data_IF_617384316784
#
_entry.id   IF_617384316784
#
_cell.length_a   1.000
_cell.length_b   1.000
_cell.length_c   1.000
_cell.angle_alpha   90.00
_cell.angle_beta   90.00
_cell.angle_gamma   90.00
#
_symmetry.space_group_name_H-M   'P 1'
#
loop_
_entity.id
_entity.type
_entity.pdbx_description
1 polymer ?
#
# COMPACT_ATOMS: atom_id res chain seq x y z
N UNK A 1 36.90 -73.71 27.69
CA UNK A 1 37.54 -73.85 26.47
C UNK A 1 37.33 -72.10 26.02
N UNK A 2 38.84 -71.35 26.41
CA UNK A 2 39.29 -70.45 26.50
C UNK A 2 40.00 -70.40 25.34
N UNK A 3 41.08 -69.14 24.81
CA UNK A 3 40.27 -67.65 24.57
C UNK A 3 40.71 -67.06 23.66
N UNK A 4 40.25 -65.34 23.49
CA UNK A 4 40.96 -64.52 23.69
C UNK A 4 41.35 -63.76 21.77
N UNK A 5 41.50 -62.62 21.86
CA UNK A 5 42.25 -61.72 21.42
C UNK A 5 41.08 -60.27 21.34
N UNK A 6 41.76 -59.42 22.05
CA UNK A 6 43.02 -58.33 22.32
C UNK A 6 43.39 -57.78 20.94
N UNK A 7 43.19 -56.07 20.59
CA UNK A 7 43.92 -55.64 20.48
C UNK A 7 43.77 -53.97 20.71
N UNK A 8 43.58 -53.53 21.95
CA UNK A 8 43.99 -51.96 22.45
C UNK A 8 45.13 -51.19 20.98
N UNK A 9 45.60 -50.12 20.83
CA UNK A 9 46.32 -49.00 21.32
C UNK A 9 46.02 -47.33 20.53
N UNK A 10 45.52 -46.62 21.38
CA UNK A 10 46.61 -45.27 21.29
C UNK A 10 46.74 -44.70 20.03
N UNK A 11 45.68 -43.37 19.67
CA UNK A 11 46.62 -42.28 20.29
C UNK A 11 47.43 -41.26 19.01
N UNK A 12 46.82 -40.48 18.79
CA UNK A 12 47.91 -39.27 18.83
C UNK A 12 47.36 -38.08 17.73
N UNK A 13 47.01 -36.35 18.12
CA UNK A 13 47.31 -35.67 17.28
C UNK A 13 48.77 -35.27 16.30
N UNK A 14 48.36 -34.75 15.27
CA UNK A 14 49.63 -33.84 15.23
C UNK A 14 48.88 -32.32 14.90
N UNK A 15 49.04 -31.06 15.88
CA UNK A 15 49.38 -29.95 15.43
C UNK A 15 49.43 -29.23 14.32
N UNK A 16 48.12 -28.20 13.98
CA UNK A 16 49.19 -27.19 13.37
C UNK A 16 49.62 -27.11 11.94
N UNK A 17 49.35 -26.02 11.34
CA UNK A 17 48.99 -24.54 11.09
C UNK A 17 48.70 -23.97 9.51
N UNK A 18 48.95 -22.87 9.16
CA UNK A 18 47.69 -21.79 8.78
C UNK A 18 47.59 -22.05 7.06
N UNK A 19 46.67 -21.47 6.66
CA UNK A 19 46.62 -20.67 5.58
C UNK A 19 45.80 -19.33 5.20
N UNK A 20 46.08 -18.62 5.88
CA UNK A 20 45.85 -16.77 5.61
C UNK A 20 46.16 -16.75 4.07
N UNK A 21 44.45 -16.54 3.43
CA UNK A 21 44.75 -15.24 2.29
C UNK A 21 43.68 -14.45 2.10
N UNK A 22 44.07 -13.65 2.78
CA UNK A 22 42.97 -12.26 2.75
C UNK A 22 42.88 -11.99 0.84
N UNK A 23 41.62 -11.83 1.15
CA UNK A 23 41.15 -10.39 -0.23
C UNK A 23 39.81 -9.34 0.46
N UNK A 24 40.48 -8.02 1.26
CA UNK A 24 39.41 -7.37 1.08
C UNK A 24 39.07 -6.73 -0.15
N UNK A 25 37.57 -7.04 -0.75
CA UNK A 25 36.69 -6.30 -1.71
C UNK A 25 36.47 -5.32 -0.99
N UNK A 26 37.28 -3.77 -1.11
CA UNK A 26 36.80 -2.58 -1.03
C UNK A 26 35.33 -2.27 -1.27
N UNK A 27 34.48 -1.86 -0.26
CA UNK A 27 33.10 -1.04 -0.34
C UNK A 27 33.26 -0.11 -1.60
N UNK A 28 32.67 0.06 -2.97
CA UNK A 28 32.23 1.34 -3.41
C UNK A 28 31.23 2.43 -2.24
N UNK A 29 31.95 3.38 -1.95
CA UNK A 29 31.35 4.59 -2.16
C UNK A 29 30.35 5.49 -2.91
N UNK A 30 29.34 5.55 -2.96
CA UNK A 30 28.63 6.45 -3.42
C UNK A 30 28.47 7.60 -2.36
N UNK A 31 28.11 8.59 -3.46
CA UNK A 31 27.91 9.68 -2.91
C UNK A 31 26.72 10.13 -2.49
N UNK A 32 26.15 11.18 -1.95
CA UNK A 32 24.94 11.51 -2.17
C UNK A 32 24.47 12.66 -3.11
N UNK A 33 23.40 11.97 -3.79
CA UNK A 33 23.15 12.86 -5.03
C UNK A 33 21.46 13.59 -4.56
N UNK A 34 22.16 14.74 -3.77
CA UNK A 34 20.64 15.62 -3.61
C UNK A 34 19.67 16.21 -4.45
N UNK A 35 18.92 15.72 -4.49
CA UNK A 35 17.59 16.11 -5.42
C UNK A 35 17.22 17.18 -5.62
N UNK A 36 17.89 18.00 -6.42
CA UNK A 36 17.70 19.54 -6.72
C UNK A 36 18.29 19.73 -8.30
N UNK A 37 18.31 20.22 -9.54
CA UNK A 37 18.38 20.33 -10.22
C UNK A 37 18.13 19.31 -11.61
N UNK A 38 17.63 19.34 -12.60
CA UNK A 38 17.51 19.15 -13.80
C UNK A 38 15.90 19.82 -14.38
N UNK A 39 16.10 20.93 -14.64
CA UNK A 39 14.88 21.57 -15.59
C UNK A 39 16.14 21.31 -17.22
N UNK A 40 14.75 20.79 -17.78
CA UNK A 40 14.26 21.38 -19.91
C UNK A 40 15.70 20.73 -20.78
N UNK A 41 14.79 19.92 -21.03
CA UNK A 41 15.28 19.66 -22.39
C UNK A 41 14.36 19.02 -23.04
N UNK A 42 13.32 19.61 -23.42
CA UNK A 42 11.90 18.99 -24.07
C UNK A 42 12.57 18.12 -25.69
N UNK A 43 12.22 16.76 -25.98
CA UNK A 43 12.37 16.34 -27.45
C UNK A 43 10.78 15.59 -27.68
N UNK A 44 10.20 16.14 -28.33
CA UNK A 44 8.96 16.02 -28.62
C UNK A 44 9.48 14.60 -29.76
N UNK A 45 8.04 13.16 -29.24
CA UNK A 45 8.01 12.30 -30.08
C UNK A 45 7.41 12.64 -31.07
N UNK A 46 7.99 12.47 -32.75
CA UNK A 46 7.11 12.56 -33.67
C UNK A 46 6.15 10.97 -34.04
N UNK A 47 4.89 11.66 -34.34
CA UNK A 47 3.62 9.63 -34.16
C UNK A 47 3.43 10.32 -35.42
N UNK A 48 3.90 9.75 -36.46
CA UNK A 48 3.62 9.03 -38.18
C UNK A 48 1.98 8.08 -38.03
N UNK A 49 1.20 8.99 -38.18
CA UNK A 49 -0.59 8.03 -38.24
C UNK A 49 -0.24 6.94 -39.52
N UNK A 50 0.25 6.05 -39.12
CA UNK A 50 -0.77 4.81 -40.56
C UNK A 50 -2.20 4.87 -40.32
N UNK A 51 -2.74 5.40 -41.61
CA UNK A 51 -3.86 4.86 -41.91
C UNK A 51 -4.59 3.36 -42.13
N UNK A 52 -5.28 2.87 -41.49
CA UNK A 52 -5.71 1.52 -42.27
C UNK A 52 -7.24 1.78 -42.27
N UNK A 53 -7.69 1.74 -43.60
CA UNK A 53 -8.80 1.83 -44.35
C UNK A 53 -9.70 0.21 -44.02
N UNK A 54 -10.47 0.58 -43.36
CA UNK A 54 -11.87 -0.80 -43.43
C UNK A 54 -13.23 -0.03 -44.76
N UNK A 55 -13.06 -0.90 -45.14
CA UNK A 55 -14.23 -1.01 -46.22
C UNK A 55 -15.61 -1.89 -45.59
N UNK A 56 -16.78 -0.80 -45.10
CA UNK A 56 -17.85 -1.22 -44.62
C UNK A 56 -18.59 -1.81 -45.78
N UNK A 57 -19.32 -2.85 -46.02
CA UNK A 57 -20.46 -2.69 -46.89
C UNK A 57 -21.75 -2.41 -46.68
N UNK A 58 -23.14 -2.19 -47.65
CA UNK A 58 -23.91 -1.54 -47.38
C UNK A 58 -24.95 -2.53 -46.96
N UNK A 59 -26.16 -2.08 -46.15
CA UNK A 59 -26.91 -2.71 -45.62
C UNK A 59 -27.36 -1.81 -44.32
N UNK A 60 -28.53 -0.71 -44.30
CA UNK A 60 -29.65 -0.13 -43.54
C UNK A 60 -30.22 -1.27 -42.68
N UNK A 61 -31.10 -0.03 -41.54
CA UNK A 61 -30.95 0.77 -40.75
C UNK A 61 -31.51 0.52 -39.15
N UNK A 62 -30.22 1.50 -38.61
CA UNK A 62 -31.28 1.68 -37.21
C UNK A 62 -31.12 2.74 -36.38
N UNK A 63 -32.15 3.52 -35.86
CA UNK A 63 -32.84 4.68 -35.53
C UNK A 63 -31.25 5.59 -34.89
N UNK A 64 -31.65 6.74 -35.50
CA UNK A 64 -31.10 8.23 -34.79
C UNK A 64 -31.64 8.73 -33.33
N UNK A 65 -31.13 8.11 -32.19
CA UNK A 65 -31.86 8.28 -31.16
C UNK A 65 -30.77 8.92 -29.91
N UNK A 66 -29.04 8.88 -30.49
CA UNK A 66 -28.18 9.92 -29.41
C UNK A 66 -27.89 11.01 -29.38
N UNK A 67 -27.35 11.08 -30.73
CA UNK A 67 -26.39 12.33 -31.28
C UNK A 67 -26.92 13.33 -31.35
N UNK A 68 -28.64 13.15 -31.78
CA UNK A 68 -29.24 15.42 -31.32
C UNK A 68 -29.38 15.46 -30.18
N UNK A 69 -29.04 14.80 -28.74
CA UNK A 69 -29.41 14.71 -27.19
C UNK A 69 -28.27 15.58 -26.89
N UNK A 70 -26.99 15.67 -27.50
CA UNK A 70 -25.43 16.52 -26.78
C UNK A 70 -25.37 17.76 -28.05
N UNK A 71 -26.28 17.93 -28.84
CA UNK A 71 -25.93 19.42 -29.80
C UNK A 71 -26.77 20.50 -29.59
N UNK A 72 -27.87 20.28 -28.54
CA UNK A 72 -28.35 21.43 -27.95
C UNK A 72 -28.25 21.52 -26.15
N UNK A 73 -27.28 21.21 -25.72
CA UNK A 73 -26.86 21.93 -24.82
C UNK A 73 -25.41 22.81 -24.26
N UNK A 74 -24.78 23.36 -25.37
CA UNK A 74 -23.75 24.28 -25.63
C UNK A 74 -23.98 25.54 -26.54
N UNK A 75 -25.27 25.33 -26.61
CA UNK A 75 -25.91 26.78 -26.95
C UNK A 75 -26.90 27.63 -26.26
N UNK A 76 -26.68 27.57 -25.17
CA UNK A 76 -27.45 28.88 -24.30
C UNK A 76 -26.19 28.96 -22.55
N UNK A 77 -25.83 29.55 -23.08
CA UNK A 77 -24.93 30.43 -21.96
C UNK A 77 -23.85 31.45 -22.71
N UNK A 78 -24.71 32.07 -23.99
CA UNK A 78 -24.03 33.67 -24.19
C UNK A 78 -25.55 34.45 -25.13
N UNK A 79 -25.92 34.99 -23.98
CA UNK A 79 -26.68 35.66 -24.39
C UNK A 79 -26.75 37.20 -23.03
N UNK A 80 -26.77 38.23 -23.39
CA UNK A 80 -27.14 39.58 -23.03
C UNK A 80 -26.69 40.40 -21.85
N UNK A 81 -25.04 40.56 -22.19
CA UNK A 81 -24.58 41.42 -21.57
C UNK A 81 -24.88 42.83 -22.07
N UNK A 82 -25.26 43.23 -22.24
CA UNK A 82 -25.09 44.89 -22.89
C UNK A 82 -24.51 46.29 -22.15
N UNK A 83 -23.04 46.22 -22.42
CA UNK A 83 -22.64 47.75 -21.73
C UNK A 83 -22.84 48.89 -22.60
N UNK A 84 -24.03 49.56 -22.22
CA UNK A 84 -24.19 50.63 -22.45
C UNK A 84 -23.43 51.59 -21.95
N UNK A 85 -22.41 52.08 -21.83
CA UNK A 85 -21.62 53.26 -21.26
C UNK A 85 -22.04 54.36 -22.35
N UNK A 86 -22.69 55.30 -21.40
CA UNK A 86 -23.30 56.48 -21.96
C UNK A 86 -22.08 57.29 -20.64
N UNK A 87 -21.19 58.32 -21.16
CA UNK A 87 -20.62 59.69 -20.82
C UNK A 87 -21.35 60.74 -21.64
N UNK A 88 -21.91 61.62 -20.48
CA UNK A 88 -22.38 62.81 -20.69
C UNK A 88 -22.29 63.45 -19.75
N UNK A 89 -21.49 64.49 -19.53
CA UNK A 89 -20.93 65.30 -18.54
C UNK A 89 -22.00 66.60 -18.11
N UNK A 90 -22.11 66.95 -16.97
CA UNK A 90 -22.44 68.47 -16.85
C UNK A 90 -22.68 68.59 -15.24
N UNK A 91 -22.02 69.32 -14.50
CA UNK A 91 -21.58 70.10 -13.07
C UNK A 91 -23.04 70.02 -12.34
N UNK A 92 -22.67 69.58 -11.30
CA UNK A 92 -23.37 70.02 -10.22
C UNK A 92 -24.15 68.73 -9.24
N UNK A 93 -23.66 68.85 -8.18
CA UNK A 93 -24.16 67.52 -6.66
C UNK A 93 -26.07 67.68 -6.79
N UNK A 94 -26.32 66.34 -7.16
CA UNK A 94 -27.59 65.83 -5.99
C UNK A 94 -27.26 64.28 -5.40
N UNK A 95 -27.67 63.93 -4.37
CA UNK A 95 -28.01 62.10 -4.43
C UNK A 95 -29.19 62.10 -5.40
N UNK A 96 -28.99 60.56 -5.39
CA UNK A 96 -30.61 59.95 -5.78
C UNK A 96 -30.23 58.83 -5.21
N UNK A 97 -31.18 58.91 -4.11
CA UNK A 97 -31.90 57.65 -3.42
C UNK A 97 -32.20 56.47 -4.69
N UNK A 98 -32.19 55.13 -4.36
CA UNK A 98 -32.71 54.10 -5.04
C UNK A 98 -33.17 52.89 -4.10
N UNK A 99 -34.03 52.80 -3.79
CA UNK A 99 -34.98 52.09 -2.43
C UNK A 99 -35.02 51.38 -3.66
N UNK A 100 -34.36 49.56 -2.91
CA UNK A 100 -34.67 48.39 -3.26
C UNK A 100 -35.44 47.37 -2.06
N UNK A 101 -36.67 47.13 -2.54
CA UNK A 101 -37.68 46.41 -1.80
C UNK A 101 -36.62 45.39 -1.72
N UNK A 102 -36.94 44.81 -0.65
CA UNK A 102 -36.25 43.23 0.14
C UNK A 102 -37.60 41.99 -0.16
N UNK A 103 -37.45 41.44 -1.37
CA UNK A 103 -37.98 39.89 -1.12
C UNK A 103 -36.45 39.23 -0.82
N UNK A 104 -36.95 38.58 0.30
CA UNK A 104 -36.08 37.69 0.75
C UNK A 104 -35.90 36.24 0.23
N UNK A 105 -35.04 35.94 -0.57
CA UNK A 105 -34.68 34.54 -0.86
C UNK A 105 -32.74 34.30 0.11
N UNK A 106 -33.34 33.09 0.86
CA UNK A 106 -32.25 32.31 1.47
C UNK A 106 -31.08 31.78 0.89
N UNK A 107 -30.51 32.76 0.44
CA UNK A 107 -29.01 32.10 -0.25
C UNK A 107 -28.17 31.73 0.96
N UNK A 108 -28.65 30.40 1.58
CA UNK A 108 -27.51 29.71 2.36
C UNK A 108 -26.02 29.08 1.26
N UNK A 109 -25.48 30.92 1.29
CA UNK A 109 -23.84 30.20 0.81
C UNK A 109 -23.31 29.68 1.88
N UNK A 110 -22.77 28.35 1.40
CA UNK A 110 -22.34 27.05 2.81
C UNK A 110 -20.86 26.92 2.07
N UNK A 111 -20.20 28.33 2.97
CA UNK A 111 -18.80 28.40 2.58
C UNK A 111 -18.07 26.88 3.20
N UNK A 112 -17.39 26.37 2.04
CA UNK A 112 -16.27 25.35 1.91
C UNK A 112 -15.42 25.46 2.65
N UNK A 113 -15.22 25.64 4.08
CA UNK A 113 -13.71 25.66 4.58
C UNK A 113 -13.11 24.75 3.94
N UNK A 114 -12.08 24.83 3.31
CA UNK A 114 -11.08 23.61 3.02
C UNK A 114 -10.05 23.64 3.80
N UNK A 115 -10.23 22.80 4.79
CA UNK A 115 -9.23 22.30 5.75
C UNK A 115 -7.86 23.05 5.07
N UNK A 116 -6.68 23.59 6.03
CA UNK A 116 -5.75 23.96 4.92
C UNK A 116 -4.87 23.06 4.63
N UNK A 117 -3.56 22.83 3.93
CA UNK A 117 -3.48 21.57 3.43
C UNK A 117 -2.08 21.43 4.66
N UNK A 118 -1.73 21.97 5.50
CA UNK A 118 -1.16 22.32 6.56
C UNK A 118 -0.71 21.18 7.56
N UNK A 119 -1.79 20.38 8.02
CA UNK A 119 -1.89 19.58 8.88
C UNK A 119 -1.25 18.08 8.31
N UNK A 120 -1.17 17.67 7.69
CA UNK A 120 -0.10 16.64 7.09
C UNK A 120 1.18 17.13 6.85
N UNK A 121 1.49 18.65 6.79
CA UNK A 121 3.03 18.88 6.36
C UNK A 121 3.55 18.60 7.42
N UNK A 122 2.20 19.14 9.24
CA UNK A 122 2.73 19.38 10.80
C UNK A 122 3.26 18.25 10.99
N UNK A 123 2.33 17.26 10.77
CA UNK A 123 2.52 15.62 10.90
C UNK A 123 3.94 15.19 11.00
N UNK A 124 4.33 15.23 9.29
CA UNK A 124 5.58 14.27 9.23
C UNK A 124 6.96 15.03 10.13
N UNK A 125 6.61 16.81 10.43
CA UNK A 125 7.99 17.79 10.96
C UNK A 125 7.60 17.56 12.58
N UNK A 126 6.39 17.17 13.09
CA UNK A 126 6.09 16.19 14.94
C UNK A 126 6.28 14.85 14.95
N UNK A 127 6.48 13.82 14.07
CA UNK A 127 7.12 12.50 14.28
C UNK A 127 8.38 12.91 14.59
N UNK A 128 8.11 12.35 15.97
CA UNK A 128 9.36 11.92 17.02
C UNK A 128 10.31 10.92 16.57
N UNK A 129 11.02 11.09 15.35
CA UNK A 129 12.10 9.88 14.99
C UNK A 129 12.69 8.75 16.18
N UNK A 130 12.90 10.13 17.19
CA UNK A 130 14.05 9.64 18.14
C UNK A 130 13.06 8.66 19.18
N UNK A 131 12.07 9.12 19.68
CA UNK A 131 10.52 7.68 20.26
C UNK A 131 10.01 7.22 19.20
N UNK A 132 10.84 6.37 18.35
CA UNK A 132 9.85 5.21 17.62
C UNK A 132 9.40 4.18 18.98
N UNK A 133 8.32 3.57 18.34
CA UNK A 133 8.08 1.96 19.34
C UNK A 133 9.15 1.21 19.25
N UNK A 134 9.08 0.34 20.44
CA UNK A 134 10.14 -0.88 20.45
C UNK A 134 9.98 -1.88 18.74
N UNK A 135 10.44 -2.19 18.14
CA UNK A 135 10.79 -3.31 17.60
C UNK A 135 9.49 -4.72 18.53
N UNK A 136 8.93 -5.53 17.65
CA UNK A 136 7.96 -6.67 17.93
C UNK A 136 9.40 -7.61 18.35
N UNK A 137 9.06 -8.70 19.45
CA UNK A 137 9.74 -9.86 19.67
C UNK A 137 9.50 -10.83 18.83
N UNK A 138 10.73 -12.10 18.33
CA UNK A 138 9.57 -12.98 17.59
C UNK A 138 8.65 -13.97 17.96
N UNK A 139 8.73 -13.74 19.02
CA UNK A 139 7.18 -14.72 19.65
C UNK A 139 6.11 -14.05 19.43
N UNK A 140 6.01 -13.23 18.91
CA UNK A 140 5.06 -12.32 18.66
C UNK A 140 4.42 -12.90 17.63
N UNK A 141 5.20 -13.14 16.57
CA UNK A 141 4.96 -14.07 14.93
C UNK A 141 4.40 -15.69 15.26
N UNK A 142 5.11 -15.81 16.14
CA UNK A 142 4.67 -17.10 16.21
C UNK A 142 3.57 -18.31 16.30
N UNK A 143 2.61 -17.39 15.99
CA UNK A 143 1.35 -17.99 16.04
C UNK A 143 0.57 -17.85 14.75
N UNK A 144 -0.27 -19.20 14.43
CA UNK A 144 -0.74 -19.23 13.45
C UNK A 144 -1.24 -17.90 12.38
N UNK A 145 -1.57 -18.20 11.34
CA UNK A 145 -1.36 -16.94 9.87
C UNK A 145 -3.11 -15.99 10.77
N UNK A 146 -4.44 -16.80 11.19
CA UNK A 146 -5.62 -16.07 11.61
C UNK A 146 -5.13 -15.00 13.22
N UNK A 147 -4.68 -16.19 13.66
CA UNK A 147 -4.00 -15.58 15.03
C UNK A 147 -3.53 -14.27 14.98
N UNK A 148 -1.83 -13.82 13.45
CA UNK A 148 -1.53 -13.06 13.48
C UNK A 148 -2.28 -12.17 13.28
N UNK A 149 -2.85 -12.00 12.47
CA UNK A 149 -3.29 -10.83 11.24
C UNK A 149 -4.13 -9.94 11.75
N UNK A 150 -4.69 -10.10 13.17
CA UNK A 150 -5.45 -9.18 13.94
C UNK A 150 -4.96 -8.04 15.01
N UNK A 151 -3.81 -9.37 15.53
CA UNK A 151 -2.59 -8.93 15.91
C UNK A 151 -1.89 -7.36 15.34
N UNK A 152 -1.53 -7.71 13.79
CA UNK A 152 -1.09 -6.81 13.22
C UNK A 152 -1.44 -5.33 12.63
N UNK A 153 -2.62 -5.63 13.01
CA UNK A 153 -3.75 -4.28 13.01
C UNK A 153 -3.19 -3.03 13.59
N UNK A 154 -2.90 -1.94 13.42
CA UNK A 154 -2.78 -0.93 14.48
C UNK A 154 -0.59 -0.52 14.70
N UNK A 155 0.03 -1.79 14.25
CA UNK A 155 1.69 -1.76 14.37
C UNK A 155 2.25 -0.63 13.46
N UNK A 156 3.20 -1.10 13.21
CA UNK A 156 4.20 0.03 12.27
C UNK A 156 4.71 -0.69 11.59
N UNK A 157 4.91 -0.70 10.34
CA UNK A 157 5.89 -0.95 9.37
C UNK A 157 6.49 0.76 8.94
N UNK A 158 8.03 0.38 9.26
CA UNK A 158 9.27 0.93 9.54
C UNK A 158 9.94 0.80 7.70
N UNK A 159 10.54 1.83 7.05
CA UNK A 159 11.78 1.65 6.11
C UNK A 159 12.18 3.16 5.99
N UNK A 160 13.82 3.33 6.31
CA UNK A 160 13.95 4.49 6.55
C UNK A 160 13.47 5.81 6.75
N UNK A 161 13.09 7.19 6.49
CA UNK A 161 12.13 7.85 7.08
C UNK A 161 10.57 7.68 6.81
N UNK A 162 10.18 6.59 5.90
CA UNK A 162 9.14 6.48 5.88
C UNK A 162 8.12 5.40 7.29
N UNK A 163 6.79 5.80 8.16
CA UNK A 163 6.43 5.04 8.93
C UNK A 163 5.31 5.17 8.73
N UNK A 164 4.66 3.42 8.85
CA UNK A 164 2.83 3.82 8.47
C UNK A 164 1.94 2.39 8.41
N UNK A 165 0.83 3.04 9.73
CA UNK A 165 0.01 1.68 10.39
C UNK A 165 -0.47 0.98 9.04
N UNK A 166 -0.46 -0.20 9.49
CA UNK A 166 -1.09 -1.29 9.11
C UNK A 166 -2.40 -0.98 9.39
N UNK A 167 -3.38 -1.13 8.32
CA UNK A 167 -4.65 -1.03 8.62
C UNK A 167 -5.70 -2.29 7.78
N UNK A 168 -4.75 -2.72 6.97
CA UNK A 168 -5.92 -3.76 6.36
C UNK A 168 -4.77 -4.85 6.39
N UNK A 169 -5.21 -6.43 6.40
CA UNK A 169 -4.54 -7.57 5.87
C UNK A 169 -5.37 -8.64 6.00
N UNK A 170 -4.34 -9.33 5.14
CA UNK A 170 -5.38 -11.12 4.71
C UNK A 170 -4.81 -11.98 5.29
N UNK A 171 -5.31 -13.32 5.96
CA UNK A 171 -4.08 -14.51 6.62
C UNK A 171 -4.59 -15.72 5.58
N UNK A 172 -3.19 -16.37 4.83
CA UNK A 172 -2.84 -17.19 4.02
C UNK A 172 -2.25 -18.56 5.17
N UNK A 173 -3.06 -19.81 5.03
CA UNK A 173 -3.12 -20.59 6.23
C UNK A 173 -1.97 -22.06 5.49
N UNK A 174 -1.78 -22.91 5.72
CA UNK A 174 -1.74 -24.36 5.33
C UNK A 174 -2.93 -24.86 5.17
N UNK A 175 -3.21 -25.81 3.96
CA UNK A 175 -4.20 -26.53 3.90
C UNK A 175 -5.12 -25.62 2.51
N UNK A 176 -4.76 -24.11 2.64
CA UNK A 176 -5.83 -22.79 1.85
C UNK A 176 -5.36 -23.03 0.34
N UNK A 177 -6.55 -23.14 -0.52
CA UNK A 177 -6.03 -23.07 -1.82
C UNK A 177 -6.08 -22.28 -2.60
N UNK A 178 -6.25 -20.83 -1.75
CA UNK A 178 -5.49 -19.80 -2.07
C UNK A 178 -3.88 -19.67 -1.80
N UNK A 179 -3.39 -20.23 -0.55
CA UNK A 179 -1.87 -19.97 0.04
C UNK A 179 -1.08 -20.08 -1.33
N UNK A 180 -0.15 -19.70 -0.91
CA UNK A 180 0.92 -20.01 -2.47
C UNK A 180 2.16 -21.01 -1.31
N UNK A 181 1.68 -21.61 -0.39
CA UNK A 181 2.55 -22.58 0.36
C UNK A 181 1.98 -24.47 -0.27
N UNK A 182 0.82 -23.94 -0.57
CA UNK A 182 0.03 -25.29 -1.35
C UNK A 182 0.65 -26.08 -2.14
N UNK A 183 1.58 -25.24 -2.75
CA UNK A 183 2.75 -26.08 -3.93
C UNK A 183 3.91 -26.19 -2.98
N UNK A 184 4.26 -26.33 -1.56
CA UNK A 184 5.49 -26.47 -0.64
C UNK A 184 6.28 -25.23 -1.37
N UNK A 185 7.69 -25.97 -0.75
CA UNK A 185 8.89 -24.97 -0.72
C UNK A 185 8.87 -24.46 -2.31
N UNK A 186 9.37 -23.41 -2.55
CA UNK A 186 9.98 -23.19 -3.92
C UNK A 186 10.98 -21.70 -3.55
N UNK A 187 11.79 -21.49 -4.84
CA UNK A 187 12.13 -19.99 -4.66
C UNK A 187 12.35 -19.42 -3.98
N UNK A 188 10.47 -19.23 -4.54
CA UNK A 188 9.57 -18.14 -4.44
C UNK A 188 9.21 -18.24 -2.86
N UNK A 189 8.80 -19.45 -2.51
CA UNK A 189 7.90 -19.45 -1.58
C UNK A 189 8.65 -19.75 -0.12
N UNK A 190 9.67 -20.16 -0.16
CA UNK A 190 11.25 -20.00 0.93
C UNK A 190 11.13 -19.89 2.20
N UNK A 191 10.48 -18.04 2.00
CA UNK A 191 10.61 -17.24 2.52
C UNK A 191 9.44 -17.16 3.62
N UNK A 192 8.29 -17.86 3.35
CA UNK A 192 6.86 -18.09 3.55
C UNK A 192 7.17 -19.73 4.60
N UNK A 193 7.99 -20.51 4.85
CA UNK A 193 8.14 -21.52 5.16
C UNK A 193 9.71 -21.14 6.52
N UNK A 194 10.39 -19.93 6.21
CA UNK A 194 11.43 -19.82 7.59
C UNK A 194 10.62 -19.41 8.52
N UNK A 195 11.44 -18.53 9.46
CA UNK A 195 10.91 -18.46 10.53
C UNK A 195 9.71 -17.12 10.60
N UNK A 196 9.28 -17.34 11.74
CA UNK A 196 7.90 -16.50 11.66
C UNK A 196 8.40 -14.83 11.98
N UNK A 197 8.14 -13.88 11.17
CA UNK A 197 8.44 -12.53 11.29
C UNK A 197 9.10 -12.32 10.13
N UNK A 198 9.59 -13.16 9.25
CA UNK A 198 10.26 -12.69 8.23
C UNK A 198 9.25 -12.25 7.28
N UNK A 199 9.98 -11.41 6.57
CA UNK A 199 9.39 -10.65 5.46
C UNK A 199 9.15 -11.47 3.89
N UNK A 200 8.24 -11.89 3.48
CA UNK A 200 7.72 -12.62 2.44
C UNK A 200 7.39 -11.75 1.24
N UNK A 201 8.72 -11.57 0.35
CA UNK A 201 8.22 -10.65 -0.63
C UNK A 201 8.27 -10.98 -2.06
N UNK A 202 7.14 -10.89 -3.06
CA UNK A 202 7.00 -11.29 -3.96
C UNK A 202 6.30 -10.58 -5.35
N UNK A 203 6.72 -10.52 -6.91
CA UNK A 203 6.20 -9.83 -7.84
C UNK A 203 5.16 -10.33 -8.11
N UNK A 204 3.93 -9.75 -8.20
CA UNK A 204 2.67 -9.55 -8.48
C UNK A 204 2.00 -9.40 -10.21
N UNK A 205 1.91 -10.55 -11.00
CA UNK A 205 1.66 -9.68 -12.08
C UNK A 205 2.91 -8.85 -12.95
N UNK A 206 4.33 -9.46 -12.62
CA UNK A 206 5.02 -8.71 -13.19
C UNK A 206 5.37 -6.78 -13.07
N UNK A 207 4.56 -6.27 -12.16
CA UNK A 207 4.23 -4.99 -11.64
C UNK A 207 3.99 -4.74 -10.23
N UNK A 208 3.31 -5.26 -9.10
CA UNK A 208 3.52 -4.48 -7.91
C UNK A 208 3.93 -5.82 -6.80
N UNK A 209 5.01 -5.32 -6.24
CA UNK A 209 6.00 -6.38 -5.12
C UNK A 209 4.51 -6.27 -3.95
N UNK A 210 4.57 -7.69 -3.54
CA UNK A 210 3.58 -7.77 -2.31
C UNK A 210 4.34 -8.19 -1.14
N UNK A 211 4.36 -7.42 -0.08
CA UNK A 211 4.27 -7.94 1.40
C UNK A 211 4.06 -8.52 1.95
N UNK A 212 4.36 -9.88 2.41
CA UNK A 212 3.97 -10.55 3.54
C UNK A 212 4.58 -10.40 4.65
N UNK A 213 3.91 -10.83 5.88
CA UNK A 213 4.95 -11.62 7.64
C UNK A 213 4.92 -13.01 7.15
N UNK A 214 5.40 -13.84 7.13
CA UNK A 214 5.53 -14.91 7.63
C UNK A 214 5.09 -15.15 9.01
N UNK A 215 4.11 -15.99 9.40
CA UNK A 215 3.46 -16.49 10.53
C UNK A 215 4.13 -18.05 10.91
N UNK A 216 3.85 -18.43 12.02
CA UNK A 216 3.63 -20.00 12.87
C UNK A 216 5.20 -20.09 13.13
N UNK A 217 5.69 -21.27 13.28
CA UNK A 217 7.07 -21.60 13.06
C UNK A 217 7.70 -21.90 11.83
N UNK A 218 8.77 -21.84 11.81
CA UNK A 218 9.26 -22.67 10.46
C UNK A 218 8.96 -23.83 10.11
N UNK A 219 8.71 -23.75 8.82
CA UNK A 219 8.25 -25.07 7.77
C UNK A 219 6.40 -25.20 7.88
N UNK A 220 6.17 -24.50 8.40
CA UNK A 220 4.83 -25.06 8.87
C UNK A 220 3.98 -24.51 6.99
N UNK A 221 4.44 -22.94 6.11
CA UNK A 221 4.04 -22.27 5.24
C UNK A 221 2.89 -21.62 5.39
N UNK A 222 2.75 -20.75 6.64
CA UNK A 222 1.91 -19.51 6.58
C UNK A 222 2.61 -18.44 6.64
N UNK A 223 1.30 -17.28 6.13
CA UNK A 223 1.57 -15.45 5.90
C UNK A 223 0.63 -14.79 6.24
N UNK A 224 0.63 -13.51 6.60
CA UNK A 224 0.15 -12.45 6.62
C UNK A 224 -0.20 -11.29 5.18
N UNK A 225 -0.86 -10.92 4.49
CA UNK A 225 -0.51 -10.06 3.09
C UNK A 225 -0.87 -9.09 3.82
N UNK A 226 -0.01 -7.99 3.83
CA UNK A 226 -0.21 -6.38 4.34
C UNK A 226 -0.75 -5.90 2.97
N UNK A 227 -2.51 -5.36 3.41
CA UNK A 227 -2.74 -4.89 2.45
C UNK A 227 -3.03 -3.18 2.28
N UNK A 228 -2.92 -2.53 3.68
CA UNK A 228 -2.88 -1.19 3.17
C UNK A 228 -2.89 -0.56 4.79
N UNK A 229 -2.05 0.64 4.67
CA UNK A 229 -1.74 1.38 5.58
C UNK A 229 -2.39 2.77 5.52
N UNK A 230 -1.93 3.34 7.25
CA UNK A 230 -2.47 5.03 6.71
C UNK A 230 -0.66 5.44 6.95
N UNK A 231 -0.75 6.38 5.95
CA UNK A 231 0.92 7.25 6.65
C UNK A 231 0.61 7.81 8.11
N UNK A 232 1.83 7.63 8.51
CA UNK A 232 2.20 8.13 10.23
C UNK A 232 3.39 9.20 9.68
N UNK A 233 4.36 9.17 8.83
CA UNK A 233 5.89 9.72 8.68
C UNK A 233 6.27 9.51 7.38
N UNK A 234 7.22 10.69 6.79
CA UNK A 234 7.73 10.31 5.25
C UNK A 234 6.82 10.42 4.27
N UNK A 235 5.72 10.96 4.69
CA UNK A 235 4.56 11.33 3.06
C UNK A 235 5.78 11.63 1.79
N UNK A 236 6.70 12.41 1.84
CA UNK A 236 7.33 13.01 0.85
C UNK A 236 7.78 11.85 -0.07
N UNK A 237 8.93 10.93 0.80
CA UNK A 237 8.96 9.72 -0.06
C UNK A 237 8.12 8.67 -0.69
N UNK A 238 7.08 8.40 0.54
CA UNK A 238 5.93 7.51 -0.12
C UNK A 238 5.17 8.51 -1.36
N UNK A 239 5.00 9.39 -1.45
CA UNK A 239 4.29 10.19 -2.87
C UNK A 239 5.38 10.08 -3.91
N UNK A 240 6.71 10.47 -3.26
CA UNK A 240 7.74 10.33 -4.47
C UNK A 240 8.06 8.70 -5.12
N UNK A 241 7.92 7.50 -4.37
CA UNK A 241 7.73 6.03 -4.86
C UNK A 241 6.56 5.95 -5.50
N UNK A 242 5.81 6.27 -5.04
CA UNK A 242 4.46 6.47 -5.37
C UNK A 242 3.58 6.99 -6.92
N UNK A 243 5.02 8.22 -7.40
CA UNK A 243 4.74 8.95 -8.17
C UNK A 243 3.38 9.76 -8.62
N UNK A 244 2.48 9.86 -7.24
CA UNK A 244 1.22 10.51 -6.87
C UNK A 244 1.59 11.17 -5.91
N UNK A 245 1.06 12.83 -5.97
CA UNK A 245 1.31 13.74 -4.86
C UNK A 245 0.05 14.04 -4.20
N UNK A 246 -0.68 12.87 -3.48
CA UNK A 246 -1.75 13.07 -2.46
C UNK A 246 -1.93 12.64 -1.50
N UNK A 247 -2.44 13.12 -0.74
CA UNK A 247 -2.52 12.93 0.86
C UNK A 247 -4.08 11.95 1.22
N UNK A 248 -4.52 11.58 0.16
CA UNK A 248 -5.58 10.50 0.44
C UNK A 248 -5.87 9.09 0.32
N UNK A 249 -6.65 8.53 0.68
CA UNK A 249 -6.78 7.06 1.20
C UNK A 249 -6.30 6.23 0.13
N UNK A 250 -6.45 6.57 -1.12
CA UNK A 250 -6.19 6.13 -2.69
C UNK A 250 -4.49 6.41 -2.26
N UNK A 251 -3.54 6.89 -1.88
CA UNK A 251 -2.16 6.44 -1.64
C UNK A 251 -1.47 5.40 -1.28
N UNK A 252 -2.38 4.64 -0.31
CA UNK A 252 -1.83 3.66 0.43
C UNK A 252 -2.65 2.05 0.42
N UNK A 253 -4.10 2.39 0.40
CA UNK A 253 -5.36 1.40 -0.17
C UNK A 253 -4.94 0.53 -1.45
N UNK A 254 -4.37 -0.73 -1.27
CA UNK A 254 -4.03 -1.51 -1.83
C UNK A 254 -2.36 -2.33 -1.36
N UNK A 255 -2.21 -3.88 -1.44
CA UNK A 255 -0.89 -4.55 -0.89
C UNK A 255 0.21 -3.60 -1.99
N UNK A 256 0.01 -3.71 -3.60
CA UNK A 256 1.37 -3.83 -4.35
C UNK A 256 0.98 -1.75 -4.19
N UNK A 257 0.09 -0.94 -3.61
CA UNK A 257 0.28 -0.07 -3.16
C UNK A 257 1.66 0.61 -2.23
N UNK A 258 1.43 -0.30 -0.80
CA UNK A 258 1.83 -0.51 0.19
C UNK A 258 3.05 -0.86 -0.12
N UNK A 259 4.04 -1.76 -1.32
CA UNK A 259 5.34 -2.42 -1.06
C UNK A 259 5.86 -1.00 -2.22
N UNK A 260 4.79 0.06 -3.05
CA UNK A 260 5.90 0.66 -3.42
C UNK A 260 5.99 1.73 -3.13
N UNK A 261 5.60 2.10 -1.98
CA UNK A 261 5.41 3.31 -0.77
C UNK A 261 6.64 2.85 0.23
N UNK A 262 7.33 1.15 0.47
CA UNK A 262 8.19 0.97 0.88
C UNK A 262 9.49 1.00 -0.11
N UNK A 263 9.27 1.09 -1.37
CA UNK A 263 10.62 0.59 -2.27
C UNK A 263 10.68 -0.37 -1.88
N UNK A 264 10.37 -1.59 -1.95
CA UNK A 264 10.64 -3.28 -2.17
C UNK A 264 10.88 -3.50 -3.39
N UNK A 265 11.96 -4.74 -3.39
CA UNK A 265 12.24 -5.21 -4.19
C UNK A 265 12.27 -6.96 -3.63
N UNK A 266 12.72 -7.75 -4.52
CA UNK A 266 12.34 -9.22 -4.18
C UNK A 266 13.66 -9.43 -3.28
N UNK A 267 14.60 -8.55 -3.10
CA UNK A 267 15.87 -9.03 -2.14
C UNK A 267 15.16 -8.77 -0.73
N UNK A 268 14.03 -7.85 -0.07
CA UNK A 268 13.56 -8.09 1.10
C UNK A 268 12.51 -9.39 1.43
N UNK A 269 13.03 -10.33 0.43
CA UNK A 269 12.38 -11.42 1.15
C UNK A 269 13.22 -12.45 1.52
N UNK A 270 12.59 -12.91 3.02
CA UNK A 270 13.56 -13.52 3.95
C UNK A 270 14.27 -12.54 5.09
N UNK A 271 13.74 -11.19 4.93
CA UNK A 271 14.17 -10.33 5.82
C UNK A 271 13.88 -10.70 7.18
N UNK A 272 14.65 -10.56 8.66
CA UNK A 272 13.81 -10.69 9.67
C UNK A 272 13.35 -8.66 9.59
N UNK A 273 11.64 -8.84 10.28
CA UNK A 273 11.27 -7.67 10.76
C UNK A 273 11.34 -7.07 12.21
N UNK A 274 11.88 -7.75 12.86
CA UNK A 274 12.21 -7.47 14.23
C UNK A 274 13.82 -7.00 14.68
N UNK A 275 14.54 -7.37 13.48
CA UNK A 275 15.47 -6.55 13.64
C UNK A 275 16.22 -5.14 13.11
N UNK A 276 17.42 -4.53 13.17
CA UNK A 276 17.64 -3.30 12.57
C UNK A 276 18.39 -3.65 11.49
N UNK A 277 17.75 -3.12 10.53
CA UNK A 277 18.52 -3.43 9.26
C UNK A 277 17.62 -3.15 7.63
N UNK A 278 16.43 -2.13 7.78
CA UNK A 278 15.87 -0.99 7.06
C UNK A 278 14.59 -1.76 6.87
N UNK A 279 13.83 -2.66 6.89
CA UNK A 279 12.74 -3.21 7.07
C UNK A 279 12.31 -3.81 8.23
N UNK A 280 11.64 -2.55 9.17
CA UNK A 280 10.96 -3.25 10.16
C UNK A 280 9.37 -3.06 10.83
N UNK A 281 9.09 -3.88 11.29
CA UNK A 281 8.00 -4.31 12.41
C UNK A 281 8.21 -3.54 13.75
N UNK A 282 7.47 -2.13 13.94
CA UNK A 282 7.27 -1.71 15.32
C UNK A 282 6.06 -2.13 16.05
N UNK A 283 5.88 -2.03 17.37
CA UNK A 283 4.54 -1.90 18.26
C UNK A 283 3.58 -0.48 17.79
N UNK A 284 2.54 -0.73 18.23
CA UNK A 284 1.88 0.03 18.20
C UNK A 284 0.44 0.15 18.57
N UNK A 285 -0.76 0.60 18.67
CA UNK A 285 -1.80 0.80 19.25
C UNK A 285 -2.72 -0.55 19.00
N UNK A 286 -3.23 -1.13 20.06
CA UNK A 286 -4.30 -2.24 18.93
C UNK A 286 -5.46 -1.51 18.83
N UNK A 287 -5.94 -2.07 17.42
CA UNK A 287 -7.48 -1.39 16.71
C UNK A 287 -8.58 -1.42 18.09
N UNK A 288 -9.45 -0.96 18.71
CA UNK A 288 -10.70 -0.76 19.64
C UNK A 288 -11.60 -1.78 18.84
N UNK A 289 -11.80 -1.10 17.15
CA UNK A 289 -12.78 -2.21 16.28
C UNK A 289 -11.99 -2.62 15.12
N UNK A 290 -12.52 -4.44 14.93
CA UNK A 290 -11.81 -4.44 13.83
C UNK A 290 -13.31 -5.45 12.91
N UNK A 291 -12.95 -5.21 11.69
CA UNK A 291 -13.75 -5.36 10.33
C UNK A 291 -13.03 -6.93 9.70
N UNK A 292 -14.07 -7.80 9.54
CA UNK A 292 -13.11 -8.95 8.70
C UNK A 292 -14.54 -9.12 7.67
N UNK A 293 -13.81 -9.71 6.42
CA UNK A 293 -14.71 -10.26 4.89
C UNK A 293 -13.88 -10.92 4.34
N UNK A 294 -14.26 -11.49 3.15
CA UNK A 294 -13.76 -12.23 2.09
C UNK A 294 -12.45 -11.77 1.87
N UNK A 295 -11.35 -12.10 1.48
CA UNK A 295 -10.22 -11.89 0.58
C UNK A 295 -10.57 -11.48 -0.52
N UNK A 296 -9.43 -10.80 -0.77
CA UNK A 296 -9.53 -9.98 -2.26
C UNK A 296 -8.27 -10.64 -3.65
N UNK A 297 -9.07 -10.79 -4.77
CA UNK A 297 -8.34 -11.48 -5.51
C UNK A 297 -7.96 -12.77 -5.58
N UNK A 298 -9.02 -13.83 -5.06
CA UNK A 298 -8.83 -15.14 -4.99
C UNK A 298 -9.59 -15.91 -5.58
N UNK A 299 -10.59 -14.97 -6.53
CA UNK A 299 -11.57 -16.16 -7.10
C UNK A 299 -11.34 -17.31 -7.93
N UNK A 300 -9.67 -17.84 -7.51
CA UNK A 300 -9.33 -19.29 -8.60
C UNK A 300 -9.16 -20.22 -7.26
N UNK A 301 -9.63 -19.89 -6.36
CA UNK A 301 -9.22 -20.64 -4.78
C UNK A 301 -10.23 -21.80 -5.01
N UNK A 302 -10.56 -22.49 -3.81
CA UNK A 302 -12.03 -23.25 -3.94
C UNK A 302 -13.09 -22.43 -3.26
N UNK A 303 -14.40 -23.00 -3.29
CA UNK A 303 -15.17 -21.68 -2.95
C UNK A 303 -15.38 -21.40 -1.52
N UNK A 304 -14.80 -22.54 -1.24
CA UNK A 304 -14.90 -22.35 0.71
C UNK A 304 -13.68 -21.27 1.43
N UNK A 305 -12.53 -21.46 0.40
CA UNK A 305 -11.26 -20.75 1.01
C UNK A 305 -11.89 -19.19 0.66
N UNK A 306 -12.39 -19.01 -0.68
CA UNK A 306 -12.73 -17.45 -0.95
C UNK A 306 -13.66 -16.68 -0.83
N UNK A 307 -14.75 -17.59 0.09
CA UNK A 307 -15.68 -17.13 1.11
C UNK A 307 -15.62 -17.19 2.14
N UNK A 308 -14.07 -17.50 2.78
CA UNK A 308 -13.83 -17.49 4.21
C UNK A 308 -13.19 -16.06 4.61
N UNK A 309 -13.85 -15.49 5.91
CA UNK A 309 -13.39 -14.48 6.23
C UNK A 309 -12.10 -14.04 6.67
N UNK A 310 -11.09 -14.02 6.19
CA UNK A 310 -9.88 -14.17 6.84
C UNK A 310 -8.97 -12.81 6.02
N UNK A 311 -9.84 -11.68 5.65
CA UNK A 311 -9.44 -10.53 5.38
C UNK A 311 -9.77 -9.86 6.90
N UNK A 312 -9.21 -9.26 6.88
CA UNK A 312 -9.01 -7.77 8.50
C UNK A 312 -8.90 -6.58 8.07
N UNK A 313 -9.52 -6.02 9.04
CA UNK A 313 -9.53 -4.08 8.73
C UNK A 313 -9.64 -3.42 10.05
N UNK A 314 -9.15 -2.47 9.90
CA UNK A 314 -9.49 -1.26 11.26
C UNK A 314 -10.80 -0.88 10.95
N UNK A 315 -11.64 -0.84 11.74
CA UNK A 315 -13.03 0.11 11.42
C UNK A 315 -12.97 1.62 11.64
N UNK A 316 -13.76 2.48 10.56
CA UNK A 316 -13.56 3.62 10.89
C UNK A 316 -12.64 4.20 10.21
N UNK A 317 -11.50 3.56 9.98
CA UNK A 317 -10.66 4.12 9.20
C UNK A 317 -10.91 4.25 7.49
N UNK A 318 -10.29 5.72 7.10
CA UNK A 318 -10.92 5.82 5.41
C UNK A 318 -9.71 4.69 4.61
N UNK A 319 -8.59 4.13 5.39
CA UNK A 319 -7.19 3.65 5.07
C UNK A 319 -7.33 2.41 4.72
N UNK A 320 -8.78 1.73 4.00
CA UNK A 320 -9.09 0.44 3.69
C UNK A 320 -9.11 0.32 2.36
N UNK A 321 -8.74 -0.56 1.50
CA UNK A 321 -8.91 -0.98 0.26
C UNK A 321 -10.48 -1.24 0.02
N UNK A 322 -10.42 -1.27 -1.58
CA UNK A 322 -11.94 -2.21 -1.97
C UNK A 322 -11.55 -3.24 -2.29
N UNK A 323 -12.95 -4.24 -2.22
CA UNK A 323 -14.00 -3.56 -1.70
C UNK A 323 -14.36 -3.26 -0.03
N UNK A 324 -15.26 -2.59 0.13
CA UNK A 324 -15.28 -2.20 1.55
C UNK A 324 -16.76 -3.09 2.14
N UNK A 325 -17.70 -2.85 1.03
CA UNK A 325 -19.29 -3.48 0.82
C UNK A 325 -18.66 -4.95 1.78
N UNK A 326 -18.47 -5.93 1.57
CA UNK A 326 -17.86 -7.10 2.48
C UNK A 326 -17.32 -7.23 3.22
N UNK A 327 -17.27 -6.28 3.75
CA UNK A 327 -16.66 -6.39 5.02
C UNK A 327 -17.39 -6.05 6.75
N UNK A 328 -17.56 -6.72 7.40
CA UNK A 328 -18.71 -6.88 8.68
C UNK A 328 -17.98 -6.36 10.17
N UNK A 329 -18.28 -6.33 10.94
CA UNK A 329 -17.34 -6.40 12.03
C UNK A 329 -17.28 -7.50 12.59
N UNK A 330 -16.49 -7.80 13.42
CA UNK A 330 -15.79 -9.12 14.11
C UNK A 330 -16.29 -9.62 15.22
N UNK A 331 -17.67 -10.22 14.92
CA UNK A 331 -18.14 -10.90 16.46
C UNK A 331 -17.56 -11.89 17.21
N UNK A 332 -16.83 -11.24 18.22
CA UNK A 332 -16.21 -12.08 19.12
C UNK A 332 -14.63 -12.72 18.88
N UNK A 333 -13.56 -13.01 19.72
CA UNK A 333 -12.28 -13.10 19.13
C UNK A 333 -12.74 -14.53 18.28
N UNK A 334 -11.48 -14.70 17.06
CA UNK A 334 -12.21 -15.71 16.16
C UNK A 334 -11.48 -16.70 17.75
N UNK A 335 -12.40 -18.21 17.26
CA UNK A 335 -12.16 -19.31 17.98
C UNK A 335 -11.32 -19.97 17.11
N UNK A 336 -10.11 -20.48 18.29
CA UNK A 336 -9.22 -21.35 17.20
C UNK A 336 -9.47 -22.93 16.41
N UNK A 337 -9.17 -22.85 15.24
CA UNK A 337 -9.61 -23.70 14.55
C UNK A 337 -8.78 -25.08 14.75
N UNK A 338 -10.18 -25.72 15.04
CA UNK A 338 -9.67 -27.10 15.95
C UNK A 338 -9.30 -28.40 14.65
N UNK A 339 -7.69 -28.63 15.53
CA UNK A 339 -6.76 -29.18 15.14
C UNK A 339 -7.18 -30.38 14.54
#
# INVERSE_FOLDING_TARGET
MDPADEDTVEASDPKSSPFESSNAVKAPEKEGETCEDNARATVKPVYQRRTRSFRAKRGLPISASKAERNLQRTERISGDLQCDIGINGSDNDTDIVASITHKSASLSARASRKRPKFETEISDLLFDYEKLPARLQPSFFECNALELAPKLLGKFLRRDDVVMQITEVEAYCPGDSACHGRFGITPRTAAMFGPGGHAYVYLCYGLHMMLNITADIEGVGAAVLIRSCAPIAGLQSIQCRRGVHTNKPALLTGPGKVGQALGLSTEWSSHPLYTEGGLELLDGPAPENILVGPRVGIDYASAEDAKALWRFAIAGTPWISAPRNNLVPLKTPLQPLVE
#
